data_IF_745716038499
#
_entry.id   IF_745716038499
#
_cell.length_a   1.000
_cell.length_b   1.000
_cell.length_c   1.000
_cell.angle_alpha   90.00
_cell.angle_beta   90.00
_cell.angle_gamma   90.00
#
_symmetry.space_group_name_H-M   'P 1'
#
loop_
_entity.id
_entity.type
_entity.pdbx_description
1 polymer ?
#
# COMPACT_ATOMS: atom_id res chain seq x y z
N UNK A 1 -6.16 -3.73 1.18
CA UNK A 1 -5.08 -2.76 2.18
C UNK A 1 -4.06 -3.94 3.11
N UNK A 2 -3.01 -3.64 3.32
CA UNK A 2 -2.28 -4.52 3.82
C UNK A 2 -1.89 -4.10 5.23
N UNK A 3 -2.75 -4.70 6.16
CA UNK A 3 -2.18 -4.63 7.84
C UNK A 3 -1.48 -5.28 8.72
N UNK A 4 -0.34 -5.08 8.65
CA UNK A 4 0.87 -6.44 9.25
C UNK A 4 0.65 -6.34 10.61
N UNK A 5 -0.29 -5.41 11.49
CA UNK A 5 -0.53 -5.47 12.94
C UNK A 5 -1.53 -5.91 13.06
N UNK A 6 -2.22 -6.12 12.11
CA UNK A 6 -3.82 -6.60 11.58
C UNK A 6 -4.96 -5.49 12.33
N UNK A 7 -6.30 -5.87 12.19
CA UNK A 7 -7.01 -5.18 12.21
C UNK A 7 -7.78 -5.09 13.63
N UNK A 8 -8.73 -3.95 13.43
CA UNK A 8 -9.59 -4.43 15.04
C UNK A 8 -10.87 -5.33 14.60
N UNK A 9 -10.55 -6.50 15.50
CA UNK A 9 -11.88 -7.34 15.45
C UNK A 9 -12.09 -7.25 16.74
N UNK A 10 -12.95 -6.82 17.79
CA UNK A 10 -13.80 -7.13 18.65
C UNK A 10 -14.10 -8.45 19.17
N UNK A 11 -13.92 -9.37 20.39
CA UNK A 11 -14.73 -10.38 20.02
C UNK A 11 -16.66 -10.56 19.96
N UNK A 12 -17.25 -11.42 19.30
CA UNK A 12 -18.62 -11.29 19.00
C UNK A 12 -19.45 -10.66 20.98
N UNK A 13 -19.04 -11.58 22.03
CA UNK A 13 -19.42 -10.93 22.89
C UNK A 13 -19.01 -9.69 23.23
N UNK A 14 -18.06 -8.94 22.93
CA UNK A 14 -18.04 -7.51 23.19
C UNK A 14 -19.16 -6.27 22.57
N UNK A 15 -19.14 -5.32 23.22
CA UNK A 15 -20.33 -4.28 22.72
C UNK A 15 -19.39 -3.56 21.63
N UNK A 16 -18.32 -3.52 21.62
CA UNK A 16 -17.77 -2.73 20.41
C UNK A 16 -17.88 -3.38 19.27
N UNK A 17 -18.04 -4.89 18.94
CA UNK A 17 -18.23 -5.70 18.12
C UNK A 17 -18.99 -5.42 16.88
N UNK A 18 -20.24 -5.06 17.33
CA UNK A 18 -21.33 -3.82 16.11
C UNK A 18 -20.45 -2.91 15.41
N UNK A 19 -20.10 -1.56 16.44
CA UNK A 19 -19.70 -0.72 16.02
C UNK A 19 -17.96 -0.70 15.24
N UNK A 20 -17.38 -1.27 15.75
CA UNK A 20 -15.92 -1.27 15.69
C UNK A 20 -14.89 -2.45 15.08
N UNK A 21 -15.70 -3.70 14.66
CA UNK A 21 -15.44 -4.47 13.54
C UNK A 21 -14.92 -4.21 12.38
N UNK A 22 -13.75 -4.70 11.67
CA UNK A 22 -13.19 -4.16 10.55
C UNK A 22 -14.34 -4.61 9.56
N UNK A 23 -14.36 -5.91 10.06
CA UNK A 23 -15.55 -6.35 8.63
C UNK A 23 -16.72 -5.87 9.09
N UNK A 24 -17.62 -5.71 7.68
CA UNK A 24 -19.24 -5.14 8.01
C UNK A 24 -20.09 -6.08 8.34
N UNK A 25 -21.21 -5.61 9.05
CA UNK A 25 -21.88 -7.07 9.10
C UNK A 25 -22.66 -6.97 8.03
N UNK A 26 -23.56 -8.01 8.04
CA UNK A 26 -24.33 -8.90 7.06
C UNK A 26 -23.99 -9.79 5.99
N UNK A 27 -25.07 -9.20 4.79
CA UNK A 27 -24.56 -9.63 3.30
C UNK A 27 -25.21 -9.56 2.42
N UNK A 28 -24.54 -9.77 1.39
CA UNK A 28 -25.44 -9.25 -0.29
C UNK A 28 -24.80 -7.70 -0.51
N UNK A 29 -25.74 -7.35 -0.95
CA UNK A 29 -26.23 -5.49 -0.60
C UNK A 29 -26.48 -4.83 0.47
N UNK A 30 -27.07 -6.03 1.38
CA UNK A 30 -27.63 -5.40 2.66
C UNK A 30 -26.70 -5.12 3.64
N UNK A 31 -25.69 -5.58 3.23
CA UNK A 31 -24.64 -5.05 4.66
C UNK A 31 -24.37 -3.80 5.23
N UNK A 32 -24.36 -3.82 6.23
CA UNK A 32 -23.88 -2.73 6.72
C UNK A 32 -22.35 -2.21 7.16
N UNK A 33 -21.92 -0.71 6.81
CA UNK A 33 -20.48 -0.48 7.48
C UNK A 33 -20.57 -0.30 8.75
N UNK A 34 -19.46 -0.77 9.20
CA UNK A 34 -18.91 -0.14 10.95
C UNK A 34 -18.50 1.07 10.68
N UNK A 35 -18.53 1.38 12.02
CA UNK A 35 -17.65 2.93 12.36
C UNK A 35 -15.94 2.70 11.59
N UNK A 36 -15.14 1.79 11.52
CA UNK A 36 -13.91 1.83 10.73
C UNK A 36 -14.30 2.39 9.77
N UNK A 37 -15.33 1.46 8.97
CA UNK A 37 -15.96 1.93 7.35
C UNK A 37 -16.46 2.94 6.68
N UNK A 38 -16.73 3.92 7.98
CA UNK A 38 -17.58 4.81 7.51
C UNK A 38 -17.26 5.74 6.56
N UNK A 39 -16.13 5.93 6.17
CA UNK A 39 -15.45 6.85 5.49
C UNK A 39 -15.74 6.39 3.93
N UNK A 40 -15.94 4.87 3.73
CA UNK A 40 -16.09 4.23 2.49
C UNK A 40 -18.18 4.51 2.44
N UNK A 41 -18.88 5.40 2.86
CA UNK A 41 -20.08 5.16 3.20
C UNK A 41 -20.80 5.56 1.69
N UNK A 42 -20.04 6.59 1.21
CA UNK A 42 -20.29 7.16 0.04
C UNK A 42 -20.25 6.09 -1.36
N UNK A 43 -19.30 5.19 -1.30
CA UNK A 43 -19.00 4.34 -2.27
C UNK A 43 -19.35 2.82 -1.95
N UNK A 44 -20.56 2.87 -1.13
CA UNK A 44 -20.99 1.42 -0.56
C UNK A 44 -21.19 0.71 -1.75
N UNK A 45 -22.14 1.51 -3.03
CA UNK A 45 -22.56 0.68 -3.75
C UNK A 45 -21.54 0.40 -5.30
N UNK A 46 -20.14 0.90 -4.99
CA UNK A 46 -19.07 0.75 -5.67
C UNK A 46 -18.28 -0.62 -5.14
N UNK A 47 -18.72 -1.26 -3.70
CA UNK A 47 -17.65 -1.43 -2.94
C UNK A 47 -18.12 -2.57 -2.88
N UNK A 48 -16.82 -4.13 -2.83
CA UNK A 48 -17.24 -5.48 -2.64
C UNK A 48 -16.14 -5.85 -1.15
N UNK A 49 -17.01 -6.57 -0.33
CA UNK A 49 -15.97 -6.72 0.77
C UNK A 49 -15.98 -8.50 0.41
N UNK A 50 -14.73 -8.76 0.38
CA UNK A 50 -14.61 -10.46 0.37
C UNK A 50 -14.19 -10.83 1.88
N UNK A 51 -14.72 -11.89 2.36
CA UNK A 51 -14.11 -12.26 4.18
C UNK A 51 -14.29 -13.78 3.71
N UNK A 52 -13.73 -14.50 4.70
CA UNK A 52 -13.25 -15.72 4.47
C UNK A 52 -12.03 -15.81 3.64
N UNK A 53 -11.27 -15.30 3.10
CA UNK A 53 -10.48 -15.78 2.13
C UNK A 53 -8.64 -16.02 3.30
N UNK A 54 -8.22 -16.68 2.95
CA UNK A 54 -7.04 -16.57 3.78
C UNK A 54 -6.07 -17.17 2.92
N UNK A 55 -4.49 -16.98 3.18
CA UNK A 55 -3.33 -17.17 2.35
C UNK A 55 -2.48 -18.42 3.07
N UNK A 56 -2.95 -19.38 3.25
CA UNK A 56 -1.97 -20.96 3.30
C UNK A 56 -0.91 -20.39 3.51
N UNK A 57 0.17 -20.43 2.70
CA UNK A 57 1.11 -20.19 2.68
C UNK A 57 2.24 -19.23 3.48
N UNK A 58 1.41 -17.76 4.24
CA UNK A 58 1.81 -17.30 4.95
C UNK A 58 1.38 -17.51 6.11
N UNK A 59 0.71 -18.53 6.42
CA UNK A 59 0.52 -18.73 7.70
C UNK A 59 1.47 -19.44 8.38
N UNK A 60 2.56 -20.08 8.09
CA UNK A 60 4.22 -20.69 8.30
C UNK A 60 5.03 -18.92 8.56
N UNK A 61 4.48 -17.89 8.16
CA UNK A 61 4.99 -16.83 8.08
C UNK A 61 4.99 -15.57 9.56
N UNK A 62 6.47 -15.36 9.66
CA UNK A 62 6.26 -14.44 11.04
C UNK A 62 5.52 -13.14 10.40
N UNK A 63 4.55 -12.97 11.17
CA UNK A 63 3.64 -11.57 10.76
C UNK A 63 4.26 -10.33 10.09
N UNK A 64 5.37 -10.12 10.91
CA UNK A 64 6.59 -8.91 10.15
C UNK A 64 7.62 -8.84 9.04
N UNK A 65 7.03 -10.85 8.23
CA UNK A 65 7.90 -11.32 7.30
C UNK A 65 7.06 -11.24 6.41
N UNK A 66 5.69 -10.87 6.21
CA UNK A 66 4.66 -11.59 5.02
C UNK A 66 4.46 -10.68 3.91
N UNK A 67 5.15 -9.84 4.41
CA UNK A 67 4.56 -8.40 3.02
C UNK A 67 5.18 -8.44 2.03
N UNK A 68 5.92 -9.21 1.84
CA UNK A 68 6.70 -9.96 0.47
C UNK A 68 5.40 -10.88 0.00
N UNK A 69 4.69 -11.35 0.44
CA UNK A 69 3.74 -12.01 -0.15
C UNK A 69 2.36 -12.23 -0.09
N UNK A 70 2.09 -10.79 0.33
CA UNK A 70 0.97 -9.86 0.14
C UNK A 70 -0.21 -9.78 -1.65
N UNK A 71 0.64 -9.61 -2.03
CA UNK A 71 0.33 -9.11 -3.51
C UNK A 71 0.75 -10.54 -4.34
N UNK A 72 1.73 -11.57 -3.67
CA UNK A 72 2.35 -12.46 -4.69
C UNK A 72 1.71 -13.92 -4.65
N UNK A 73 1.33 -14.35 -3.65
CA UNK A 73 0.37 -15.23 -3.04
C UNK A 73 1.41 -16.33 -2.82
N UNK A 74 2.58 -16.04 -3.22
CA UNK A 74 3.96 -17.31 -3.17
C UNK A 74 4.13 -18.06 -1.63
N UNK A 75 4.28 -19.47 -1.83
CA UNK A 75 4.89 -19.69 -0.69
C UNK A 75 6.63 -19.01 -0.91
N UNK A 76 7.07 -18.08 -0.29
CA UNK A 76 8.51 -18.02 -0.11
C UNK A 76 9.59 -18.61 0.36
N UNK A 77 9.64 -19.84 1.08
CA UNK A 77 9.94 -20.94 1.50
C UNK A 77 10.12 -20.57 3.30
N UNK A 78 10.04 -21.65 4.01
CA UNK A 78 10.57 -21.48 5.34
C UNK A 78 9.84 -20.44 6.06
N UNK A 79 8.92 -20.49 6.82
CA UNK A 79 8.45 -19.49 7.51
C UNK A 79 8.51 -19.38 9.07
N UNK A 80 9.89 -19.65 8.99
CA UNK A 80 10.40 -19.91 10.50
C UNK A 80 10.79 -18.36 10.70
N UNK A 81 11.09 -18.02 12.09
CA UNK A 81 11.52 -16.10 12.48
C UNK A 81 12.76 -17.00 12.76
N UNK A 82 13.90 -15.96 12.09
CA UNK A 82 15.80 -15.71 12.23
C UNK A 82 15.75 -16.74 11.30
N UNK A 83 16.24 -17.25 10.29
CA UNK A 83 17.26 -18.10 9.94
C UNK A 83 16.68 -19.48 9.10
N UNK A 84 15.76 -19.24 8.11
CA UNK A 84 15.72 -20.65 7.25
C UNK A 84 16.78 -20.68 6.66
N UNK A 85 17.27 -21.93 6.29
CA UNK A 85 18.08 -22.47 5.12
C UNK A 85 17.69 -22.69 4.06
N UNK A 86 16.41 -22.41 3.57
CA UNK A 86 15.78 -22.29 2.56
C UNK A 86 15.86 -21.30 1.61
N UNK A 87 16.17 -22.01 0.28
CA UNK A 87 15.79 -20.70 -0.99
C UNK A 87 14.74 -19.63 -1.09
N UNK A 88 14.75 -19.02 -0.83
CA UNK A 88 13.67 -17.58 -0.95
C UNK A 88 13.74 -17.53 -2.51
N UNK A 89 12.16 -17.71 -2.48
CA UNK A 89 11.43 -17.84 -3.45
C UNK A 89 10.74 -17.05 -4.30
N UNK A 90 9.82 -16.30 -5.09
CA UNK A 90 8.61 -15.37 -4.57
C UNK A 90 8.54 -15.09 -6.35
N UNK A 91 7.36 -15.08 -6.70
CA UNK A 91 6.41 -14.82 -7.99
C UNK A 91 6.06 -13.39 -8.23
N UNK A 92 5.76 -12.98 -9.52
CA UNK A 92 4.93 -12.11 -9.80
C UNK A 92 3.91 -11.46 -9.04
N UNK A 93 3.54 -9.98 -8.48
CA UNK A 93 2.90 -9.82 -8.06
C UNK A 93 1.31 -9.46 -9.09
N UNK A 94 0.50 -9.24 -8.28
CA UNK A 94 -0.73 -8.90 -9.08
C UNK A 94 -0.86 -7.72 -9.31
N UNK A 95 -0.41 -6.60 -8.92
CA UNK A 95 -0.13 -5.77 -9.35
C UNK A 95 0.83 -5.21 -10.62
N UNK A 96 1.69 -6.40 -10.71
CA UNK A 96 2.31 -6.47 -11.84
C UNK A 96 1.81 -7.11 -13.03
N UNK A 97 1.03 -7.84 -12.71
CA UNK A 97 0.20 -8.73 -13.61
C UNK A 97 -0.67 -7.77 -14.51
N UNK A 98 -1.46 -7.11 -13.50
CA UNK A 98 -2.18 -5.58 -13.67
C UNK A 98 -1.34 -4.90 -14.85
N UNK A 99 -0.41 -4.58 -14.37
CA UNK A 99 0.38 -3.26 -15.44
C UNK A 99 0.89 -4.06 -16.26
N UNK A 100 0.92 -5.21 -16.87
CA UNK A 100 1.02 -6.45 -17.95
C UNK A 100 0.33 -6.52 -18.81
N UNK A 101 -1.36 -6.10 -18.44
CA UNK A 101 -2.07 -6.00 -19.13
C UNK A 101 -2.54 -4.52 -19.71
N UNK A 102 -2.61 -3.65 -18.62
CA UNK A 102 -3.34 -2.12 -19.23
C UNK A 102 -2.12 -1.19 -19.15
N UNK A 103 -0.81 -1.67 -18.50
CA UNK A 103 -0.04 -0.24 -18.62
C UNK A 103 0.76 0.31 -19.69
N UNK A 104 0.51 -0.11 -20.62
CA UNK A 104 0.83 0.86 -21.99
C UNK A 104 -0.53 1.68 -22.12
N UNK A 105 -1.36 1.69 -21.82
CA UNK A 105 -2.16 3.05 -21.54
C UNK A 105 -1.76 4.12 -21.17
N UNK A 106 -0.93 4.00 -20.26
CA UNK A 106 -0.32 5.25 -19.27
C UNK A 106 1.12 5.17 -19.35
N UNK A 107 1.65 6.80 -18.75
CA UNK A 107 2.72 7.18 -19.25
C UNK A 107 3.78 5.91 -18.07
N UNK A 108 3.36 5.45 -17.19
CA UNK A 108 4.27 4.69 -16.20
C UNK A 108 3.62 3.45 -15.86
N UNK A 109 3.77 2.13 -16.78
CA UNK A 109 2.52 0.86 -16.31
C UNK A 109 2.61 0.65 -14.88
N UNK A 110 3.54 0.94 -13.94
CA UNK A 110 3.36 0.77 -12.66
C UNK A 110 4.41 2.06 -11.99
N UNK A 111 4.04 2.47 -10.83
CA UNK A 111 4.44 3.47 -9.92
C UNK A 111 4.57 2.49 -8.19
N UNK A 112 6.05 1.98 -8.19
CA UNK A 112 6.12 1.23 -6.95
C UNK A 112 6.63 2.33 -5.57
N UNK A 113 6.11 2.88 -4.76
CA UNK A 113 6.30 4.05 -3.55
C UNK A 113 6.56 2.87 -2.61
N UNK A 114 7.07 3.86 -1.70
CA UNK A 114 7.47 3.41 0.16
C UNK A 114 8.10 4.38 0.84
N UNK A 115 7.66 4.63 2.26
CA UNK A 115 7.96 5.26 3.10
C UNK A 115 9.96 5.51 2.73
N UNK A 116 10.51 4.08 2.97
CA UNK A 116 11.70 4.22 2.68
C UNK A 116 12.57 4.24 1.67
N UNK A 117 11.77 3.65 0.66
CA UNK A 117 12.26 3.07 -0.52
C UNK A 117 13.17 1.45 -0.78
N UNK A 118 13.81 1.28 -2.18
CA UNK A 118 14.47 0.52 -1.95
C UNK A 118 13.64 -0.98 -2.02
N UNK A 119 14.33 -2.24 -2.02
CA UNK A 119 13.42 -3.53 -2.10
C UNK A 119 13.82 -4.29 -0.58
N UNK A 120 14.01 -3.28 0.50
CA UNK A 120 14.33 -4.02 1.48
C UNK A 120 15.35 -5.57 1.26
N UNK A 121 14.91 -6.45 2.41
CA UNK A 121 16.12 -7.98 2.16
C UNK A 121 14.61 -9.15 2.47
N UNK A 122 14.99 -9.94 1.98
CA UNK A 122 14.06 -11.57 1.93
C UNK A 122 13.43 -11.74 2.86
N UNK A 123 12.24 -11.41 2.98
CA UNK A 123 11.47 -12.11 4.30
C UNK A 123 11.23 -10.11 5.17
N UNK A 124 11.78 -9.26 4.50
CA UNK A 124 11.58 -8.01 4.99
C UNK A 124 11.70 -6.67 4.22
N UNK A 125 11.04 -7.27 2.77
CA UNK A 125 10.99 -6.32 1.64
C UNK A 125 10.02 -4.95 2.38
N UNK A 126 10.58 -3.75 1.43
CA UNK A 126 10.82 -2.81 1.75
C UNK A 126 9.83 -2.23 0.38
N UNK A 127 9.10 -3.22 -0.48
CA UNK A 127 8.31 -3.03 -1.25
C UNK A 127 7.61 -4.25 -1.42
N UNK A 128 6.00 -4.20 -2.17
CA UNK A 128 4.82 -5.45 -2.23
C UNK A 128 5.22 -5.72 -3.76
N UNK A 129 5.42 -5.09 -4.21
CA UNK A 129 5.43 -5.50 -6.08
C UNK A 129 7.07 -6.25 -6.51
N UNK A 130 6.91 -7.30 -7.03
CA UNK A 130 7.48 -8.09 -7.87
C UNK A 130 7.46 -8.74 -9.02
N UNK A 131 8.02 -8.24 -9.81
CA UNK A 131 8.65 -8.72 -11.27
C UNK A 131 7.95 -10.38 -11.58
N UNK A 132 7.96 -10.32 -12.89
CA UNK A 132 8.07 -11.84 -13.30
C UNK A 132 9.00 -13.08 -13.03
N UNK A 133 9.92 -12.72 -12.50
CA UNK A 133 10.93 -13.26 -12.13
C UNK A 133 10.68 -13.76 -10.35
N UNK A 134 9.89 -13.54 -9.88
CA UNK A 134 9.91 -12.81 -8.39
C UNK A 134 10.78 -12.15 -7.82
N UNK A 135 11.35 -11.33 -8.12
CA UNK A 135 12.13 -10.40 -7.63
C UNK A 135 11.50 -9.16 -7.22
N UNK A 136 11.94 -8.42 -6.60
CA UNK A 136 11.15 -7.46 -6.03
C UNK A 136 11.67 -6.07 -6.94
N UNK A 137 10.90 -4.92 -6.79
CA UNK A 137 11.10 -4.16 -7.75
C UNK A 137 10.68 -2.62 -6.39
N UNK A 138 12.48 -2.28 -6.88
CA UNK A 138 12.48 -1.18 -6.27
C UNK A 138 11.48 0.23 -5.96
N UNK A 139 11.25 0.22 -4.76
CA UNK A 139 10.02 1.67 -4.52
C UNK A 139 10.84 2.47 -4.29
N UNK A 140 9.82 4.07 -4.82
CA UNK A 140 10.83 5.26 -4.59
C UNK A 140 10.30 6.18 -3.79
N UNK A 141 11.13 6.48 -2.46
CA UNK A 141 10.25 7.10 -1.78
C UNK A 141 10.57 9.07 -1.33
N UNK A 142 11.31 8.85 -2.64
CA UNK A 142 11.37 10.82 -2.47
C UNK A 142 10.69 11.74 -3.35
N UNK A 143 9.44 12.51 -2.81
CA UNK A 143 8.41 13.26 -3.22
C UNK A 143 9.01 13.75 -4.33
N UNK A 144 10.03 14.55 -4.37
CA UNK A 144 10.51 15.27 -5.72
C UNK A 144 10.43 14.19 -7.08
N UNK A 145 11.13 13.09 -6.54
CA UNK A 145 11.41 11.97 -7.54
C UNK A 145 10.45 11.56 -8.30
N UNK A 146 8.89 11.33 -7.40
CA UNK A 146 7.68 10.69 -8.03
C UNK A 146 6.83 12.26 -8.72
N UNK A 147 7.43 13.00 -7.98
CA UNK A 147 6.61 13.87 -8.61
C UNK A 147 7.37 14.38 -10.05
N UNK A 148 8.28 14.85 -10.06
CA UNK A 148 9.49 14.42 -11.37
C UNK A 148 8.61 12.99 -11.93
N UNK A 149 8.78 12.07 -12.65
CA UNK A 149 8.47 11.12 -12.87
C UNK A 149 6.82 10.84 -13.45
N UNK A 150 5.88 11.40 -12.35
CA UNK A 150 4.32 11.55 -12.96
C UNK A 150 4.44 13.23 -13.70
N UNK A 151 5.17 14.04 -13.66
CA UNK A 151 4.33 15.66 -14.22
C UNK A 151 5.65 15.97 -14.87
N UNK A 152 6.99 15.97 -15.12
CA UNK A 152 8.12 16.61 -15.79
C UNK A 152 7.40 15.87 -17.21
N UNK A 153 7.83 16.54 -18.12
CA UNK A 153 7.89 16.35 -19.25
C UNK A 153 9.35 16.22 -19.72
N UNK A 154 10.14 15.36 -20.21
CA UNK A 154 11.44 15.97 -20.96
C UNK A 154 11.43 17.36 -21.86
N UNK A 155 12.20 18.43 -21.64
CA UNK A 155 11.86 19.48 -22.31
C UNK A 155 11.96 21.06 -21.73
N UNK A 156 12.17 21.84 -22.44
CA UNK A 156 12.04 23.58 -21.68
C UNK A 156 10.81 23.80 -21.00
N UNK A 157 9.90 23.42 -22.15
CA UNK A 157 8.53 23.70 -21.05
C UNK A 157 8.02 22.57 -20.05
N UNK A 158 8.93 21.86 -20.04
CA UNK A 158 8.89 20.83 -18.64
C UNK A 158 9.41 21.79 -17.35
N UNK A 159 10.90 22.38 -17.76
CA UNK A 159 11.35 23.54 -16.48
C UNK A 159 10.76 24.41 -16.28
N UNK A 160 10.10 25.25 -17.64
CA UNK A 160 8.79 26.25 -17.09
C UNK A 160 7.69 25.64 -15.78
N UNK A 161 7.37 25.03 -16.36
CA UNK A 161 6.11 24.38 -15.91
C UNK A 161 6.41 23.44 -14.41
N UNK A 162 7.65 23.24 -14.04
CA UNK A 162 8.32 22.54 -13.54
C UNK A 162 8.90 23.70 -12.02
N UNK A 163 9.02 25.03 -12.32
CA UNK A 163 9.35 26.18 -12.12
C UNK A 163 7.83 27.08 -11.39
N UNK A 164 6.87 27.12 -12.22
CA UNK A 164 5.31 27.53 -11.59
C UNK A 164 4.98 26.63 -10.62
N UNK A 165 5.24 25.60 -10.59
CA UNK A 165 4.73 24.28 -9.50
C UNK A 165 6.12 24.35 -8.68
N UNK A 166 6.75 24.17 -8.19
CA UNK A 166 7.84 25.42 -7.59
C UNK A 166 6.90 25.78 -6.15
N UNK A 167 7.09 26.86 -7.25
CA UNK A 167 6.05 28.02 -6.60
C UNK A 167 4.82 27.88 -5.47
N UNK A 168 4.30 26.78 -6.15
CA UNK A 168 2.92 26.33 -5.37
C UNK A 168 2.95 25.21 -3.93
N UNK A 169 4.28 24.63 -4.66
CA UNK A 169 4.85 23.77 -3.02
C UNK A 169 5.57 24.63 -2.34
N UNK A 170 6.33 25.23 -2.21
CA UNK A 170 6.78 26.38 -1.76
C UNK A 170 5.66 27.24 -0.73
N UNK A 171 4.63 27.75 -1.46
CA UNK A 171 3.80 28.58 -1.00
C UNK A 171 2.77 27.49 0.03
N UNK A 172 2.41 26.27 0.30
CA UNK A 172 1.94 25.05 0.96
C UNK A 172 3.25 24.56 1.96
N UNK A 173 4.24 24.89 1.82
CA UNK A 173 5.03 24.51 2.39
C UNK A 173 5.45 25.67 3.84
N UNK A 174 5.17 26.88 3.15
CA UNK A 174 5.22 27.97 4.50
C UNK A 174 4.18 28.08 5.05
N UNK A 175 2.64 27.68 4.46
CA UNK A 175 1.50 27.74 5.21
C UNK A 175 1.38 26.65 6.34
N UNK A 176 2.21 25.62 6.09
CA UNK A 176 2.48 24.60 6.85
C UNK A 176 3.20 24.45 7.97
N UNK A 177 4.45 25.79 7.50
CA UNK A 177 5.47 26.27 8.60
C UNK A 177 4.85 27.25 9.24
N UNK A 178 3.51 27.96 8.85
CA UNK A 178 2.89 28.72 9.46
C UNK A 178 1.58 28.18 10.76
N UNK A 179 1.07 27.26 9.94
CA UNK A 179 0.42 26.69 10.79
C UNK A 179 0.95 26.18 12.27
N UNK A 180 2.01 25.45 11.75
CA UNK A 180 3.19 24.57 12.91
C UNK A 180 3.57 25.76 14.35
N UNK A 181 4.01 27.02 13.62
CA UNK A 181 4.35 27.80 14.25
C UNK A 181 3.15 28.18 15.13
N UNK A 182 2.02 28.55 14.80
CA UNK A 182 1.03 29.12 15.74
C UNK A 182 0.09 27.87 16.48
N UNK A 183 0.48 26.74 15.74
CA UNK A 183 0.15 25.60 16.86
C UNK A 183 1.37 25.25 18.09
N UNK A 184 2.87 25.58 18.26
CA UNK A 184 3.76 25.29 19.27
C UNK A 184 3.59 26.95 20.14
N UNK A 185 2.58 27.85 20.14
CA UNK A 185 2.72 28.58 21.02
C UNK A 185 1.54 28.03 22.04
N UNK A 186 0.78 27.38 22.26
CA UNK A 186 0.16 26.84 22.97
C UNK A 186 0.87 25.81 23.97
#
# INVERSE_FOLDING_TARGET
FYMPDGVPMPRADDPAHQDWSWFPHGRDKSFALTKCLDPLQSLKDDLTVFSGLSHPAVRKVHGHSNADQFLTGADTGNGGGGGSNGEYKNSISLDQVFAANVGDRTRHSSLVMSTDGGTGSPRGAQTMSFNHKGRPIPAEHKPKRIFDMLFVKSGKEAAYRLALRQSALDDLLEDARSLSRSLSHH
#
